data_IF_764258852658
#
_entry.id   IF_764258852658
#
_cell.length_a   1.000
_cell.length_b   1.000
_cell.length_c   1.000
_cell.angle_alpha   90.00
_cell.angle_beta   90.00
_cell.angle_gamma   90.00
#
_symmetry.space_group_name_H-M   'P 1'
#
loop_
_entity.id
_entity.type
_entity.pdbx_description
1 polymer ?
#
# COMPACT_ATOMS: atom_id res chain seq x y z
N UNK A 1 14.38 -17.42 15.30
CA UNK A 1 15.72 -16.37 14.42
C UNK A 1 15.66 -15.08 15.62
N UNK A 2 16.70 -15.23 16.46
CA UNK A 2 16.77 -14.27 17.61
C UNK A 2 17.99 -12.88 16.69
N UNK A 3 17.24 -11.94 16.71
CA UNK A 3 17.65 -10.43 16.12
C UNK A 3 17.98 -9.83 17.54
N UNK A 4 19.36 -8.80 17.72
CA UNK A 4 19.63 -8.20 18.60
C UNK A 4 19.27 -6.92 17.79
N UNK A 5 18.89 -5.85 18.28
CA UNK A 5 18.12 -4.60 17.74
C UNK A 5 18.48 -3.27 19.06
N UNK A 6 19.07 -2.35 19.03
CA UNK A 6 18.81 -1.09 19.64
C UNK A 6 17.00 -0.49 19.66
N UNK A 7 16.59 -0.46 21.00
CA UNK A 7 15.09 -0.14 20.62
C UNK A 7 14.86 1.49 20.29
N UNK A 8 16.21 2.05 20.37
CA UNK A 8 16.16 3.62 20.24
C UNK A 8 16.29 3.86 18.70
N UNK A 9 16.74 3.10 18.08
CA UNK A 9 17.32 3.47 16.80
C UNK A 9 17.31 2.44 15.22
N UNK A 10 16.81 1.52 15.94
CA UNK A 10 16.55 -0.21 15.19
C UNK A 10 17.76 -1.09 14.53
N UNK A 11 18.88 -0.09 15.10
CA UNK A 11 20.30 -1.24 14.33
C UNK A 11 20.65 -1.99 15.03
N UNK A 12 21.34 -2.93 14.11
CA UNK A 12 21.38 -4.10 14.52
C UNK A 12 23.13 -4.22 14.82
N UNK A 13 23.86 -4.97 15.92
CA UNK A 13 25.26 -4.99 15.63
C UNK A 13 25.97 -5.32 14.96
N UNK A 14 25.38 -6.14 14.14
CA UNK A 14 25.77 -6.95 12.86
C UNK A 14 26.23 -6.12 11.60
N UNK A 15 25.41 -4.32 11.44
CA UNK A 15 25.36 -3.73 10.42
C UNK A 15 26.66 -2.79 10.79
N UNK A 16 26.73 -2.83 12.32
CA UNK A 16 27.96 -1.89 12.94
C UNK A 16 28.89 -2.75 12.57
N UNK A 17 29.41 -3.67 12.38
CA UNK A 17 30.70 -4.84 13.01
C UNK A 17 30.84 -4.78 13.94
N UNK A 18 29.90 -4.80 15.46
CA UNK A 18 30.23 -5.07 16.56
C UNK A 18 30.28 -6.41 17.33
N UNK A 19 31.23 -6.70 18.08
CA UNK A 19 30.77 -7.96 18.44
C UNK A 19 29.86 -8.45 19.40
N UNK A 20 29.15 -9.50 19.37
CA UNK A 20 28.00 -10.10 19.98
C UNK A 20 27.51 -9.66 21.65
N UNK A 21 29.70 -9.34 22.41
CA UNK A 21 29.77 -9.72 24.10
C UNK A 21 29.63 -8.00 24.36
N UNK A 22 29.29 -6.49 23.04
CA UNK A 22 29.14 -5.33 23.54
C UNK A 22 27.84 -4.84 22.88
N UNK A 23 27.20 -5.32 24.50
CA UNK A 23 25.72 -4.97 24.47
C UNK A 23 25.23 -3.84 24.22
N UNK A 24 26.13 -2.75 23.77
CA UNK A 24 26.24 -1.04 23.93
C UNK A 24 25.59 -0.50 22.56
N UNK A 25 25.16 -0.01 22.42
CA UNK A 25 24.82 1.03 21.29
C UNK A 25 25.74 2.43 20.83
N UNK A 26 26.64 2.45 20.25
CA UNK A 26 27.25 3.38 20.38
C UNK A 26 26.45 4.91 19.45
N UNK A 27 25.54 4.79 18.75
CA UNK A 27 24.85 6.02 18.17
C UNK A 27 23.93 6.60 19.27
N UNK A 28 23.68 5.64 20.50
CA UNK A 28 22.69 5.95 21.45
C UNK A 28 23.54 5.98 22.47
N UNK A 29 24.84 6.65 22.81
CA UNK A 29 24.73 7.03 24.17
C UNK A 29 24.60 5.52 25.47
N UNK A 30 25.52 4.58 24.91
CA UNK A 30 25.62 3.21 25.13
C UNK A 30 24.07 2.24 25.70
N UNK A 31 22.82 2.66 25.12
CA UNK A 31 21.22 1.98 25.38
C UNK A 31 21.85 0.34 24.96
N UNK A 32 21.63 -0.28 26.06
CA UNK A 32 21.23 -2.02 25.86
C UNK A 32 20.94 -2.74 24.45
N UNK A 33 21.27 -3.73 23.57
CA UNK A 33 20.97 -4.31 22.83
C UNK A 33 20.47 -5.15 23.18
N UNK A 34 18.64 -5.53 22.96
CA UNK A 34 18.03 -6.19 23.57
C UNK A 34 17.85 -7.18 22.91
N UNK A 35 17.94 -8.61 23.61
CA UNK A 35 17.80 -9.88 22.58
C UNK A 35 16.77 -10.37 22.86
N UNK A 36 15.46 -9.79 21.42
CA UNK A 36 14.39 -10.63 21.57
C UNK A 36 14.17 -12.06 20.24
N UNK A 37 13.52 -12.94 21.02
CA UNK A 37 13.16 -13.89 20.31
C UNK A 37 11.80 -13.59 19.58
N UNK A 38 11.98 -12.66 18.46
CA UNK A 38 11.15 -12.40 17.39
C UNK A 38 9.90 -13.70 17.10
N UNK A 39 10.51 -14.50 17.32
CA UNK A 39 9.62 -15.93 16.57
C UNK A 39 8.51 -16.16 17.87
N UNK A 40 8.89 -15.73 19.17
CA UNK A 40 7.87 -16.18 21.07
C UNK A 40 6.80 -14.62 20.68
N UNK A 41 7.75 -13.34 19.87
CA UNK A 41 6.59 -12.34 20.19
C UNK A 41 5.99 -12.60 19.12
N UNK A 42 6.33 -13.04 17.84
CA UNK A 42 5.48 -12.49 16.55
C UNK A 42 4.13 -12.06 17.09
N UNK A 43 3.24 -13.25 17.38
CA UNK A 43 1.45 -13.20 17.73
C UNK A 43 1.31 -11.74 18.20
N UNK A 44 2.15 -11.06 19.09
CA UNK A 44 2.04 -9.51 19.79
C UNK A 44 2.51 -8.74 19.17
N UNK A 45 3.71 -8.69 18.14
CA UNK A 45 4.08 -7.86 17.68
C UNK A 45 3.28 -7.48 16.34
N UNK A 46 2.39 -9.00 15.84
CA UNK A 46 1.11 -8.82 14.66
C UNK A 46 0.33 -8.07 15.42
N UNK A 47 -0.52 -8.71 16.37
CA UNK A 47 -1.34 -7.84 16.74
C UNK A 47 -1.49 -6.66 17.27
N UNK A 48 -0.43 -6.02 17.64
CA UNK A 48 -0.43 -4.49 17.83
C UNK A 48 0.35 -4.20 16.19
N UNK A 49 0.64 -4.86 15.64
CA UNK A 49 0.55 -3.84 14.18
C UNK A 49 -0.79 -3.64 13.78
N UNK A 50 -1.16 -5.39 13.36
CA UNK A 50 -3.07 -4.92 12.95
C UNK A 50 -3.67 -3.84 13.27
N UNK A 51 -3.60 -3.58 15.08
CA UNK A 51 -4.64 -2.73 15.49
C UNK A 51 -3.69 -1.44 14.90
N UNK A 52 -2.74 -0.88 15.21
CA UNK A 52 -2.68 0.05 14.37
C UNK A 52 -2.46 0.32 13.15
N UNK A 53 -2.33 -0.36 12.05
CA UNK A 53 -3.08 -0.13 10.68
C UNK A 53 -4.37 -0.17 10.65
N UNK A 54 -5.16 -0.45 11.64
CA UNK A 54 -6.83 -0.97 11.37
C UNK A 54 -6.79 0.71 11.94
N UNK A 55 -6.39 1.47 13.30
CA UNK A 55 -6.42 2.43 13.48
C UNK A 55 -6.25 3.46 12.40
N UNK A 56 -5.23 3.63 11.49
CA UNK A 56 -4.71 3.86 10.68
C UNK A 56 -6.01 4.10 9.19
N UNK A 57 -6.18 3.00 9.10
CA UNK A 57 -7.09 2.50 7.90
C UNK A 57 -8.70 3.43 8.60
N UNK A 58 -9.46 3.33 9.31
CA UNK A 58 -9.87 4.02 10.23
C UNK A 58 -9.82 5.76 9.89
N UNK A 59 -8.58 6.31 10.05
CA UNK A 59 -8.50 7.64 10.19
C UNK A 59 -8.20 8.25 8.81
N UNK A 60 -7.66 6.99 8.01
CA UNK A 60 -8.04 7.75 6.27
C UNK A 60 -9.27 7.56 6.04
N UNK A 61 -10.06 7.07 5.97
CA UNK A 61 -11.28 6.63 5.65
C UNK A 61 -12.00 7.51 6.14
N UNK A 62 -12.17 8.28 7.35
CA UNK A 62 -12.52 9.39 7.62
C UNK A 62 -12.18 10.69 7.06
N UNK A 63 -11.08 10.51 6.93
CA UNK A 63 -10.16 12.05 6.04
C UNK A 63 -10.68 11.84 4.34
N UNK A 64 -10.69 10.41 4.19
CA UNK A 64 -11.52 10.14 2.54
C UNK A 64 -12.77 10.88 2.35
N UNK A 65 -13.94 10.57 3.79
CA UNK A 65 -15.18 10.73 3.68
C UNK A 65 -15.46 12.67 3.61
N UNK A 66 -14.26 12.87 4.63
CA UNK A 66 -14.30 14.69 5.09
C UNK A 66 -14.40 15.29 3.57
N UNK A 67 -13.07 14.55 2.91
CA UNK A 67 -12.41 15.09 1.46
C UNK A 67 -13.80 14.89 0.37
N UNK A 68 -14.71 14.33 0.26
CA UNK A 68 -14.92 14.20 -0.71
C UNK A 68 -16.57 14.80 -0.12
N UNK A 69 -16.93 14.95 0.59
CA UNK A 69 -18.03 15.80 0.92
C UNK A 69 -17.66 17.24 1.35
N UNK A 70 -16.77 17.28 1.45
CA UNK A 70 -15.97 18.96 0.95
C UNK A 70 -15.90 19.29 -0.40
N UNK A 71 -15.58 18.70 -1.61
CA UNK A 71 -15.54 18.47 -2.91
C UNK A 71 -16.89 18.57 -3.22
N UNK A 72 -17.96 18.10 -2.50
CA UNK A 72 -19.08 17.98 -3.08
C UNK A 72 -20.20 19.13 -2.93
N UNK A 73 -19.57 19.84 -1.46
CA UNK A 73 -19.99 20.88 -1.14
C UNK A 73 -19.51 22.57 -2.51
N UNK A 74 -17.85 22.39 -2.53
CA UNK A 74 -17.52 23.47 -3.35
C UNK A 74 -17.80 23.26 -5.05
N UNK A 75 -18.36 22.02 -5.19
CA UNK A 75 -19.54 21.80 -6.67
C UNK A 75 -20.29 22.44 -6.38
N UNK A 76 -21.25 22.16 -5.53
CA UNK A 76 -22.50 23.01 -4.97
C UNK A 76 -22.12 24.52 -5.33
N UNK A 77 -21.82 24.85 -4.26
CA UNK A 77 -21.48 26.31 -4.39
C UNK A 77 -21.06 26.81 -5.48
N UNK A 78 -20.53 26.23 -6.40
CA UNK A 78 -19.31 26.82 -7.70
C UNK A 78 -20.86 26.73 -8.93
N UNK A 79 -21.64 25.82 -8.63
CA UNK A 79 -22.81 25.67 -9.23
C UNK A 79 -23.94 26.91 -9.14
N UNK A 80 -23.86 26.82 -7.73
CA UNK A 80 -24.96 28.01 -6.90
C UNK A 80 -24.21 29.45 -7.83
N UNK A 81 -23.44 29.51 -7.19
CA UNK A 81 -22.21 30.49 -7.98
C UNK A 81 -22.66 31.29 -9.43
N UNK A 82 -22.23 30.26 -10.07
CA UNK A 82 -22.66 30.24 -11.58
C UNK A 82 -24.07 30.59 -12.21
N UNK A 83 -24.90 30.19 -10.93
CA UNK A 83 -26.81 30.57 -11.33
C UNK A 83 -26.36 31.97 -11.04
N UNK A 84 -26.55 32.38 -9.84
CA UNK A 84 -26.43 33.42 -8.95
C UNK A 84 -25.89 34.78 -9.93
N UNK A 85 -24.83 34.53 -10.51
CA UNK A 85 -23.45 35.62 -11.24
C UNK A 85 -24.49 36.07 -12.97
N UNK A 86 -25.49 35.42 -13.04
CA UNK A 86 -25.78 35.33 -14.02
C UNK A 86 -25.16 35.29 -15.35
N UNK A 87 -23.40 34.75 -15.26
CA UNK A 87 -22.32 35.80 -16.27
C UNK A 87 -21.60 36.38 -15.85
N UNK A 88 -22.21 37.35 -15.09
CA UNK A 88 -21.11 38.66 -14.69
C UNK A 88 -20.28 38.61 -13.72
N UNK A 89 -19.54 36.94 -12.79
CA UNK A 89 -18.48 37.26 -12.99
C UNK A 89 -17.35 36.88 -13.93
N UNK A 90 -17.92 37.38 -14.77
CA UNK A 90 -16.56 37.66 -16.98
C UNK A 90 -15.52 38.81 -16.30
N UNK A 91 -15.87 39.15 -15.10
CA UNK A 91 -15.03 40.63 -14.48
C UNK A 91 -13.76 40.37 -13.89
N UNK A 92 -14.29 39.53 -12.63
CA UNK A 92 -12.85 38.47 -12.66
C UNK A 92 -12.24 38.04 -13.86
N UNK A 93 -11.35 37.94 -14.90
CA UNK A 93 -10.81 37.44 -15.45
C UNK A 93 -10.75 35.97 -15.40
N UNK A 94 -12.00 35.24 -16.13
CA UNK A 94 -12.25 33.74 -16.15
C UNK A 94 -11.13 32.62 -16.14
N UNK A 95 -9.62 33.21 -16.55
CA UNK A 95 -8.02 32.82 -16.62
C UNK A 95 -7.83 32.98 -15.22
N UNK A 96 -8.48 34.04 -14.57
CA UNK A 96 -7.59 34.14 -12.84
C UNK A 96 -8.94 32.92 -11.84
N UNK A 97 -10.09 33.20 -12.01
CA UNK A 97 -10.87 32.15 -11.34
C UNK A 97 -10.90 30.38 -11.91
N UNK A 98 -10.35 30.84 -13.37
CA UNK A 98 -10.00 28.99 -14.03
C UNK A 98 -8.59 28.77 -13.20
N UNK A 99 -7.50 29.61 -12.71
CA UNK A 99 -6.22 29.30 -12.21
C UNK A 99 -6.23 29.12 -11.07
N UNK A 100 -6.95 29.58 -10.15
CA UNK A 100 -7.39 29.04 -8.29
C UNK A 100 -7.85 28.26 -8.50
N UNK A 101 -8.89 27.72 -9.12
CA UNK A 101 -9.85 26.50 -8.83
C UNK A 101 -9.01 25.62 -9.81
N UNK A 102 -8.08 25.47 -10.94
CA UNK A 102 -7.45 24.73 -11.38
C UNK A 102 -5.79 24.52 -10.10
N UNK A 103 -5.52 25.26 -9.84
CA UNK A 103 -4.60 25.34 -8.37
C UNK A 103 -4.70 24.23 -7.60
N UNK A 104 -6.24 24.74 -6.83
CA UNK A 104 -6.95 24.08 -5.66
C UNK A 104 -7.48 22.69 -5.98
N UNK A 105 -7.90 22.40 -7.20
CA UNK A 105 -8.35 21.45 -7.57
C UNK A 105 -7.67 20.58 -7.69
N UNK A 106 -5.89 20.44 -8.19
CA UNK A 106 -4.67 19.71 -8.34
C UNK A 106 -4.13 19.50 -7.31
N UNK A 107 -3.52 20.61 -6.10
CA UNK A 107 -3.76 20.06 -4.72
C UNK A 107 -4.72 18.90 -4.15
N UNK A 108 -6.48 19.28 -4.42
CA UNK A 108 -6.92 18.00 -3.81
C UNK A 108 -6.85 16.84 -4.34
N UNK A 109 -5.83 16.59 -5.92
CA UNK A 109 -6.32 15.17 -6.41
C UNK A 109 -4.88 15.06 -5.76
N UNK A 110 -3.83 15.44 -5.63
CA UNK A 110 -2.75 15.24 -4.81
C UNK A 110 -2.66 14.67 -3.58
N UNK A 111 -3.61 15.16 -2.91
CA UNK A 111 -3.73 14.90 -1.80
C UNK A 111 -4.93 13.62 -1.66
N UNK A 112 -5.82 13.23 -2.49
CA UNK A 112 -6.26 12.57 -2.72
C UNK A 112 -5.72 10.80 -3.33
N UNK A 113 -4.73 11.33 -4.10
CA UNK A 113 -3.68 10.31 -4.69
C UNK A 113 -2.54 10.01 -3.59
N UNK A 114 -2.25 10.84 -2.62
CA UNK A 114 -1.40 10.38 -1.32
C UNK A 114 -2.05 9.62 -0.58
N UNK A 115 -3.55 9.73 -0.25
CA UNK A 115 -4.27 9.00 0.65
C UNK A 115 -4.46 7.77 0.21
N UNK A 116 -4.68 7.43 -0.93
CA UNK A 116 -5.26 6.79 -1.90
C UNK A 116 -4.07 5.38 -1.43
N UNK A 117 -2.49 6.07 -2.39
CA UNK A 117 -0.98 5.64 -1.76
C UNK A 117 -0.76 4.79 -0.44
N UNK A 118 -1.11 5.62 0.61
CA UNK A 118 -1.03 5.09 1.84
C UNK A 118 -1.72 4.22 1.99
N UNK A 119 -3.11 4.10 1.74
CA UNK A 119 -4.16 3.27 2.08
C UNK A 119 -3.81 1.75 0.98
N UNK A 120 -3.59 1.88 -0.21
CA UNK A 120 -2.86 0.40 -0.71
C UNK A 120 -2.04 0.34 -0.36
N UNK A 121 -0.94 1.20 0.35
CA UNK A 121 0.30 -0.13 1.27
C UNK A 121 -0.11 -0.63 2.52
N UNK A 122 -1.60 -0.04 3.44
CA UNK A 122 -1.79 -0.70 4.14
C UNK A 122 -2.64 -2.08 3.68
N UNK A 123 -3.33 -1.68 2.76
CA UNK A 123 -4.05 -2.83 1.87
C UNK A 123 -3.09 -4.01 1.51
N UNK A 124 -1.78 -3.97 0.93
CA UNK A 124 -1.07 -4.73 0.29
C UNK A 124 -0.41 -5.65 1.64
N UNK A 125 0.06 -4.79 2.60
CA UNK A 125 0.35 -4.92 4.22
C UNK A 125 -0.77 -6.45 4.70
N UNK A 126 -2.11 -6.21 4.71
CA UNK A 126 -2.74 -6.87 4.79
C UNK A 126 -2.96 -8.18 3.92
N UNK A 127 -2.89 -8.14 2.73
CA UNK A 127 -2.57 -9.06 1.63
C UNK A 127 -1.76 -9.97 1.96
N UNK A 128 -0.71 -9.48 2.14
CA UNK A 128 0.41 -10.37 2.82
C UNK A 128 0.63 -11.06 3.88
N UNK A 129 -0.36 -10.61 4.87
CA UNK A 129 -0.93 -11.33 5.76
C UNK A 129 -1.56 -12.31 5.07
N UNK A 130 -2.25 -12.44 5.06
CA UNK A 130 -3.80 -13.22 4.76
C UNK A 130 -2.95 -14.02 3.35
N UNK A 131 -2.72 -13.54 2.41
CA UNK A 131 -1.36 -15.38 0.98
C UNK A 131 -0.50 -15.61 2.66
N UNK A 132 -0.12 -15.43 3.38
CA UNK A 132 0.70 -16.67 4.65
C UNK A 132 -0.03 -17.13 5.22
N UNK A 133 -1.30 -16.58 5.57
CA UNK A 133 -1.64 -17.02 7.00
C UNK A 133 -3.18 -17.77 6.25
N UNK A 134 -3.79 -17.35 5.27
CA UNK A 134 -4.95 -18.76 4.29
C UNK A 134 -4.24 -19.82 4.40
N UNK A 135 -5.22 -20.75 3.94
CA UNK A 135 -4.93 -21.75 3.80
C UNK A 135 -5.21 -21.67 2.16
N UNK A 136 -4.57 -22.20 1.36
CA UNK A 136 -5.73 -22.30 0.27
C UNK A 136 -6.39 -23.57 0.18
N UNK A 137 -6.21 -25.22 -0.01
CA UNK A 137 -6.78 -26.45 -0.05
C UNK A 137 -6.46 -27.10 1.01
N UNK A 138 -5.78 -26.48 2.53
CA UNK A 138 -5.55 -27.02 3.72
C UNK A 138 -6.25 -26.43 4.94
N UNK A 139 -6.37 -26.73 6.02
CA UNK A 139 -6.65 -26.76 7.21
C UNK A 139 -5.42 -26.08 8.16
N UNK A 140 -4.36 -25.85 7.23
CA UNK A 140 -3.28 -24.90 8.26
C UNK A 140 -2.62 -24.05 8.09
N UNK A 141 -1.95 -22.98 8.57
CA UNK A 141 -1.65 -21.95 7.71
C UNK A 141 -0.26 -22.06 7.17
N UNK A 142 0.38 -21.70 6.91
CA UNK A 142 1.97 -21.49 6.18
C UNK A 142 3.04 -21.79 7.03
N UNK A 143 2.41 -21.52 8.41
CA UNK A 143 3.33 -21.60 9.63
C UNK A 143 2.81 -23.22 9.97
N UNK A 144 2.09 -24.42 9.76
CA UNK A 144 1.43 -24.88 10.13
C UNK A 144 0.60 -25.37 11.78
N UNK A 145 -0.01 -24.55 12.06
CA UNK A 145 -0.95 -24.07 12.52
C UNK A 145 -2.79 -24.06 12.06
N UNK A 146 -3.44 -25.06 12.96
CA UNK A 146 -4.72 -25.24 12.15
C UNK A 146 -5.55 -23.53 11.78
N UNK A 147 -6.12 -23.58 11.23
CA UNK A 147 -6.59 -22.24 11.02
C UNK A 147 -7.55 -21.49 11.84
N UNK A 148 -8.41 -22.53 12.09
CA UNK A 148 -9.06 -21.80 13.75
C UNK A 148 -8.84 -21.33 14.83
N UNK A 149 -7.14 -21.62 14.69
CA UNK A 149 -6.40 -21.34 16.14
C UNK A 149 -5.35 -20.18 15.42
N UNK A 150 -5.00 -19.73 14.36
CA UNK A 150 -3.87 -19.11 13.94
C UNK A 150 -4.82 -17.44 14.02
N UNK A 151 -4.11 -16.98 15.20
CA UNK A 151 -4.34 -15.73 15.83
C UNK A 151 -4.22 -14.37 14.74
N UNK A 152 -3.24 -14.59 14.10
CA UNK A 152 -3.16 -13.99 12.66
C UNK A 152 -4.00 -14.28 11.32
N UNK A 153 -4.54 -14.69 11.23
CA UNK A 153 -5.62 -14.95 10.50
C UNK A 153 -7.07 -14.65 10.77
N UNK A 154 -7.12 -14.80 12.31
CA UNK A 154 -8.55 -14.58 13.03
C UNK A 154 -8.46 -13.23 12.74
N UNK A 155 -7.02 -12.31 13.23
CA UNK A 155 -6.89 -11.21 13.27
C UNK A 155 -7.14 -10.30 12.24
N UNK A 156 -7.39 -10.67 11.02
CA UNK A 156 -7.95 -9.98 9.71
C UNK A 156 -9.56 -9.93 9.89
N UNK A 157 -10.39 -11.09 10.45
CA UNK A 157 -11.60 -10.64 10.41
C UNK A 157 -12.80 -9.53 10.17
N UNK A 158 -11.80 -8.55 11.15
CA UNK A 158 -12.90 -7.33 11.64
C UNK A 158 -12.65 -6.10 10.03
N UNK A 159 -11.63 -6.60 9.22
CA UNK A 159 -10.74 -5.87 8.20
C UNK A 159 -11.49 -6.63 6.74
N UNK A 160 -11.66 -7.91 6.78
CA UNK A 160 -11.48 -8.51 5.81
C UNK A 160 -12.57 -8.51 4.61
N UNK A 161 -13.70 -8.12 4.52
CA UNK A 161 -14.56 -7.32 3.97
C UNK A 161 -14.11 -6.32 2.93
N UNK A 162 -13.25 -5.52 3.99
CA UNK A 162 -12.98 -4.43 3.37
C UNK A 162 -11.88 -4.33 2.47
N UNK A 163 -11.11 -5.33 2.61
CA UNK A 163 -9.76 -5.74 2.12
C UNK A 163 -10.11 -6.62 1.09
N UNK A 164 -11.53 -7.15 0.94
CA UNK A 164 -11.62 -8.19 -0.33
C UNK A 164 -12.43 -7.29 -1.48
N UNK A 165 -13.27 -5.83 -0.67
CA UNK A 165 -13.87 -5.40 -1.64
C UNK A 165 -12.85 -3.90 -2.55
N UNK A 166 -11.72 -3.82 -1.59
CA UNK A 166 -10.36 -3.62 -2.18
C UNK A 166 -9.76 -3.98 -3.37
N UNK A 167 -9.63 -5.41 -3.03
CA UNK A 167 -8.79 -6.68 -3.71
C UNK A 167 -9.66 -6.20 -5.00
N UNK A 168 -10.95 -6.75 -5.04
CA UNK A 168 -11.92 -6.62 -6.47
C UNK A 168 -11.69 -5.89 -7.36
N UNK A 169 -11.56 -4.43 -6.47
CA UNK A 169 -11.81 -2.90 -7.23
C UNK A 169 -9.97 -2.75 -7.44
N UNK A 170 -9.46 -3.43 -7.27
CA UNK A 170 -7.54 -3.00 -7.85
C UNK A 170 -7.32 -4.50 -9.09
N UNK A 171 -8.00 -5.69 -9.23
CA UNK A 171 -8.20 -6.61 -10.08
C UNK A 171 -9.09 -5.81 -11.48
N UNK A 172 -10.08 -4.82 -10.88
CA UNK A 172 -10.89 -4.22 -11.80
C UNK A 172 -10.03 -3.36 -12.84
N UNK A 173 -9.21 -2.20 -11.90
CA UNK A 173 -8.49 -1.13 -12.64
C UNK A 173 -7.97 -2.02 -13.40
N UNK A 174 -6.75 -2.96 -13.00
CA UNK A 174 -5.69 -3.88 -13.38
C UNK A 174 -6.04 -4.27 -14.87
N UNK A 175 -7.26 -4.86 -14.92
CA UNK A 175 -8.09 -5.67 -16.27
C UNK A 175 -8.12 -4.13 -17.04
N UNK A 176 -8.81 -3.31 -16.60
CA UNK A 176 -8.75 -1.56 -17.45
C UNK A 176 -7.28 -0.99 -18.08
N UNK A 177 -6.12 -2.02 -17.53
CA UNK A 177 -5.24 -1.29 -17.71
C UNK A 177 -4.74 0.25 -16.99
N UNK A 178 -5.59 0.35 -15.67
CA UNK A 178 -5.46 1.45 -14.96
C UNK A 178 -4.64 1.26 -13.93
N UNK A 179 -3.79 2.64 -13.31
CA UNK A 179 -3.04 2.24 -11.82
C UNK A 179 -4.22 1.23 -11.12
N UNK A 180 -3.28 0.64 -9.93
CA UNK A 180 -3.69 -0.43 -9.32
C UNK A 180 -2.92 -0.47 -8.00
N UNK A 181 -2.91 -0.81 -7.06
CA UNK A 181 -2.73 -1.07 -6.07
C UNK A 181 -2.12 -2.71 -5.62
N UNK A 182 -2.59 -3.27 -6.48
CA UNK A 182 -2.07 -4.60 -6.19
C UNK A 182 -0.26 -5.27 -6.39
N UNK A 183 0.73 -5.91 -5.48
CA UNK A 183 1.60 -5.99 -5.49
C UNK A 183 1.99 -6.77 -6.80
N UNK A 184 3.17 -7.26 -7.05
CA UNK A 184 3.71 -7.69 -8.49
C UNK A 184 3.13 -9.14 -8.14
N UNK A 185 3.63 -9.79 -6.81
CA UNK A 185 3.32 -10.92 -6.68
C UNK A 185 1.65 -11.72 -6.40
N UNK A 186 1.00 -10.64 -6.64
CA UNK A 186 -0.50 -11.18 -6.45
C UNK A 186 -1.15 -11.87 -7.34
N UNK A 187 -1.97 -13.41 -7.61
CA UNK A 187 -2.49 -14.04 -8.35
C UNK A 187 -2.31 -13.70 -9.62
N UNK A 188 -3.41 -12.59 -9.82
CA UNK A 188 -4.17 -11.91 -10.81
C UNK A 188 -2.76 -11.10 -11.42
N UNK A 189 -1.71 -9.89 -10.80
CA UNK A 189 -1.05 -9.41 -11.17
C UNK A 189 0.09 -10.36 -11.94
N UNK A 190 0.38 -11.36 -11.54
CA UNK A 190 1.27 -12.38 -11.77
C UNK A 190 0.91 -13.19 -13.54
N UNK A 191 -0.39 -13.26 -13.54
CA UNK A 191 -0.94 -13.58 -14.68
C UNK A 191 -0.90 -12.85 -15.82
N UNK A 192 -0.57 -10.91 -15.54
CA UNK A 192 -0.51 -10.47 -16.68
C UNK A 192 0.81 -9.85 -16.84
N UNK A 193 1.74 -9.71 -16.38
CA UNK A 193 3.21 -9.85 -15.70
C UNK A 193 3.67 -11.32 -16.42
N UNK A 194 3.22 -12.12 -16.55
CA UNK A 194 4.03 -13.70 -17.44
C UNK A 194 4.16 -13.00 -18.39
N UNK A 195 5.68 -12.62 -18.81
CA UNK A 195 6.02 -12.73 -20.89
C UNK A 195 5.55 -13.52 -21.33
N UNK A 196 4.18 -13.12 -22.25
CA UNK A 196 4.22 -14.18 -23.00
C UNK A 196 5.62 -14.80 -24.12
N UNK A 197 6.04 -15.85 -23.48
CA UNK A 197 7.17 -16.51 -23.82
C UNK A 197 6.42 -17.35 -25.40
N UNK A 198 5.79 -16.83 -26.13
CA UNK A 198 5.55 -16.99 -27.29
C UNK A 198 6.16 -16.45 -28.24
N UNK A 199 7.62 -16.12 -28.46
CA UNK A 199 8.60 -15.43 -29.41
C UNK A 199 9.43 -16.92 -29.44
N UNK A 200 8.43 -17.88 -29.93
CA UNK A 200 9.40 -18.96 -30.50
C UNK A 200 8.64 -19.42 -32.45
N UNK A 201 9.51 -18.76 -32.89
CA UNK A 201 9.18 -17.95 -34.28
C UNK A 201 9.72 -18.26 -35.58
N UNK A 202 10.73 -16.61 -35.27
CA UNK A 202 11.40 -16.19 -36.31
C UNK A 202 12.88 -16.19 -36.03
N UNK A 203 13.03 -17.46 -36.91
CA UNK A 203 14.32 -17.69 -37.83
C UNK A 203 14.61 -16.11 -38.39
N UNK A 204 15.35 -15.26 -38.07
CA UNK A 204 15.81 -14.45 -38.90
C UNK A 204 16.83 -14.96 -39.47
N UNK A 205 16.51 -15.97 -41.00
CA UNK A 205 17.62 -15.58 -41.63
C UNK A 205 18.47 -14.82 -42.03
N UNK A 206 19.61 -14.71 -41.67
CA UNK A 206 20.88 -14.15 -42.03
C UNK A 206 21.11 -14.11 -43.72
N UNK A 207 21.15 -13.05 -44.17
CA UNK A 207 21.13 -13.82 -45.95
C UNK A 207 22.78 -12.49 -45.96
N UNK A 208 23.82 -14.46 -45.39
CA UNK A 208 25.16 -13.76 -46.01
C UNK A 208 25.31 -13.90 -47.46
N UNK A 209 25.56 -12.54 -47.95
CA UNK A 209 26.19 -12.17 -49.07
C UNK A 209 26.45 -10.97 -49.38
N UNK A 210 27.83 -10.36 -49.00
CA UNK A 210 28.65 -9.72 -50.60
C UNK A 210 29.60 -9.09 -50.09
N UNK A 211 30.79 -10.24 -50.05
CA UNK A 211 32.16 -9.54 -50.21
C UNK A 211 32.16 -9.44 -51.73
N UNK A 212 32.37 -8.44 -52.19
CA UNK A 212 33.22 -7.70 -53.25
C UNK A 212 34.12 -6.96 -53.37
#
# INVERSE_FOLDING_TARGET
>A
MTTINCECCWITPVALGISNSDHRCPLCRGHQFVIKNLLADHQRITAEFISVQAGKLSSANREVEQIDARLTRVRGERDELAKASGGDLAHASEATLAAIHAEAVLELREEVTRAYKTRNRAMVAVWTIDERHHAGVGEKCSRGTPLHGCKEYNGLDFIRSEYERWEIKQIQLMKEGKDHGLPENHPEARKLNRPSYEWRGMRSTEPERLRR
#
